data_IF_712039861370
#
_entry.id   IF_712039861370
#
_cell.length_a   1.000
_cell.length_b   1.000
_cell.length_c   1.000
_cell.angle_alpha   90.00
_cell.angle_beta   90.00
_cell.angle_gamma   90.00
#
_symmetry.space_group_name_H-M   'P 1'
#
loop_
_entity.id
_entity.type
_entity.pdbx_description
1 polymer ?
#
# COMPACT_ATOMS: atom_id res chain seq x y z
N UNK A 1 10.13 -14.30 -8.81
CA UNK A 1 9.23 -14.01 -10.22
C UNK A 1 9.63 -12.86 -11.32
N UNK A 2 9.41 -13.04 -12.55
CA UNK A 2 9.88 -12.44 -13.29
C UNK A 2 10.00 -10.85 -13.09
N UNK A 3 10.78 -9.82 -13.14
CA UNK A 3 10.56 -8.52 -12.69
C UNK A 3 9.14 -7.97 -13.69
N UNK A 4 9.59 -8.08 -14.94
CA UNK A 4 7.97 -7.79 -15.73
C UNK A 4 6.86 -8.44 -15.49
N UNK A 5 6.83 -9.49 -14.82
CA UNK A 5 5.51 -9.58 -14.28
C UNK A 5 5.16 -8.71 -12.92
N UNK A 6 5.71 -8.75 -12.02
CA UNK A 6 5.68 -7.77 -10.65
C UNK A 6 5.49 -6.24 -11.91
N UNK A 7 5.91 -5.50 -12.41
CA UNK A 7 5.87 -4.56 -13.02
C UNK A 7 4.47 -4.70 -14.10
N UNK A 8 3.94 -5.60 -14.35
CA UNK A 8 2.34 -5.49 -14.88
C UNK A 8 1.61 -5.59 -13.55
N UNK A 9 2.03 -6.26 -12.74
CA UNK A 9 0.76 -6.51 -11.30
C UNK A 9 0.99 -4.88 -10.49
N UNK A 10 2.20 -4.39 -10.81
CA UNK A 10 2.05 -2.86 -10.02
C UNK A 10 1.33 -1.96 -10.86
N UNK A 11 1.39 -1.81 -12.09
CA UNK A 11 0.67 -1.09 -13.11
C UNK A 11 -0.88 -1.14 -12.60
N UNK A 12 -0.88 -2.94 -12.53
CA UNK A 12 -2.02 -2.98 -12.35
C UNK A 12 -3.12 -2.44 -11.52
N UNK A 13 -2.02 -2.92 -10.39
CA UNK A 13 -2.66 -2.49 -8.68
C UNK A 13 -3.23 -1.05 -9.15
N UNK A 14 -1.55 0.08 -9.04
CA UNK A 14 -1.95 1.46 -8.91
C UNK A 14 -3.09 1.93 -10.45
N UNK A 15 -3.46 1.59 -11.04
CA UNK A 15 -4.79 1.50 -12.26
C UNK A 15 -5.82 1.57 -11.53
N UNK A 16 -5.82 0.14 -10.85
CA UNK A 16 -6.70 0.06 -10.25
C UNK A 16 -7.42 1.19 -9.18
N UNK A 17 -6.37 1.17 -7.97
CA UNK A 17 -6.79 2.20 -7.03
C UNK A 17 -7.19 4.21 -7.54
N UNK A 18 -6.26 4.06 -8.52
CA UNK A 18 -6.87 5.02 -9.60
C UNK A 18 -8.09 5.70 -9.82
N UNK A 19 -8.61 4.56 -10.63
CA UNK A 19 -9.84 4.11 -10.61
C UNK A 19 -11.02 4.22 -9.74
N UNK A 20 -10.69 3.59 -8.59
CA UNK A 20 -11.17 3.35 -7.14
C UNK A 20 -11.68 4.49 -6.63
N UNK A 21 -10.49 5.65 -6.30
CA UNK A 21 -10.45 6.70 -5.53
C UNK A 21 -11.15 7.77 -6.71
N UNK A 22 -10.74 7.84 -8.30
CA UNK A 22 -11.41 8.42 -8.80
C UNK A 22 -12.93 8.68 -8.99
N UNK A 23 -13.09 7.28 -8.64
CA UNK A 23 -14.94 6.73 -8.48
C UNK A 23 -15.47 7.21 -6.95
N UNK A 24 -14.62 7.30 -6.07
CA UNK A 24 -14.82 7.16 -4.72
C UNK A 24 -15.27 9.11 -4.44
N UNK A 25 -14.21 9.97 -5.54
CA UNK A 25 -14.79 11.18 -5.24
C UNK A 25 -15.87 11.64 -6.11
N UNK A 26 -15.71 11.49 -7.36
CA UNK A 26 -17.16 11.31 -7.87
C UNK A 26 -18.25 10.89 -7.49
N UNK A 27 -18.98 9.97 -6.75
CA UNK A 27 -19.76 9.07 -6.26
C UNK A 27 -19.83 9.48 -4.56
N UNK A 28 -18.98 10.26 -4.07
CA UNK A 28 -18.90 10.63 -2.31
C UNK A 28 -18.92 9.30 -1.98
N UNK A 29 -18.65 8.04 -2.49
CA UNK A 29 -18.32 7.03 -1.44
C UNK A 29 -17.28 6.98 -0.35
N UNK A 30 -16.21 8.25 -0.17
CA UNK A 30 -15.35 8.41 1.07
C UNK A 30 -16.58 8.48 2.18
N UNK A 31 -17.79 9.29 1.94
CA UNK A 31 -18.80 10.22 2.91
C UNK A 31 -19.92 8.87 2.86
N UNK A 32 -20.19 8.29 1.83
CA UNK A 32 -21.35 7.23 1.87
C UNK A 32 -20.85 5.65 2.28
N UNK A 33 -20.12 5.46 1.88
CA UNK A 33 -19.47 3.67 2.33
C UNK A 33 -18.35 4.24 3.50
N UNK A 34 -18.73 3.55 4.71
CA UNK A 34 -18.19 3.69 5.92
C UNK A 34 -16.79 2.50 6.12
N UNK A 35 -15.87 2.93 6.56
CA UNK A 35 -14.74 2.78 6.47
C UNK A 35 -13.89 2.28 4.97
N UNK A 36 -14.20 2.71 3.74
CA UNK A 36 -13.84 3.14 2.41
C UNK A 36 -12.24 2.97 2.38
N UNK A 37 -11.85 4.31 3.13
CA UNK A 37 -10.56 4.82 3.33
C UNK A 37 -9.95 3.64 4.10
N UNK A 38 -10.12 2.52 4.79
CA UNK A 38 -8.94 1.67 5.37
C UNK A 38 -8.56 0.88 4.21
N UNK A 39 -9.20 0.02 3.33
CA UNK A 39 -9.41 -0.26 1.96
C UNK A 39 -8.24 -0.01 1.13
N UNK A 40 -8.32 1.72 1.27
CA UNK A 40 -7.67 2.07 -0.02
C UNK A 40 -6.03 2.60 0.51
N UNK A 41 -6.58 2.78 1.80
CA UNK A 41 -4.93 2.21 2.64
C UNK A 41 -3.93 1.08 2.34
N UNK A 42 -4.83 -0.13 2.78
CA UNK A 42 -4.11 -1.09 2.71
C UNK A 42 -3.61 -1.23 0.83
N UNK A 43 -4.50 -0.92 0.11
CA UNK A 43 -4.13 -1.22 -1.23
C UNK A 43 -2.92 -0.26 -1.72
N UNK A 44 -2.70 1.19 -1.01
CA UNK A 44 -1.55 1.83 -1.10
C UNK A 44 -0.57 1.53 -0.49
N UNK A 45 -0.29 0.57 0.81
CA UNK A 45 0.68 0.24 1.34
C UNK A 45 0.94 -0.97 0.67
N UNK A 46 -0.25 -1.85 0.33
CA UNK A 46 0.43 -3.29 -0.89
C UNK A 46 1.41 -2.47 -1.88
N UNK A 47 0.44 -1.93 -2.74
CA UNK A 47 1.57 -1.36 -3.77
C UNK A 47 2.48 -0.83 -3.14
N UNK A 48 3.05 -0.20 -2.37
CA UNK A 48 4.47 0.82 -2.18
C UNK A 48 5.33 -0.43 -1.49
N UNK A 49 4.68 -1.57 -0.79
CA UNK A 49 5.28 -2.87 -0.71
C UNK A 49 5.93 -3.57 -1.64
N UNK A 50 5.16 -3.87 -2.45
CA UNK A 50 5.76 -4.46 -3.86
C UNK A 50 6.37 -3.82 -4.45
N UNK A 51 6.46 -1.98 -4.83
CA UNK A 51 7.63 -1.43 -5.54
C UNK A 51 8.66 -1.62 -4.25
N UNK A 52 8.82 -1.10 -3.01
CA UNK A 52 9.97 -1.69 -1.84
C UNK A 52 11.16 -2.76 -2.74
N UNK A 53 10.06 -3.81 -2.79
CA UNK A 53 10.86 -5.22 -3.29
C UNK A 53 11.30 -5.36 -5.05
N UNK A 54 10.67 -4.21 -6.02
CA UNK A 54 11.10 -3.98 -6.83
C UNK A 54 12.22 -3.32 -6.86
N UNK A 55 12.61 -2.10 -5.89
CA UNK A 55 13.44 -1.11 -5.75
C UNK A 55 15.14 -1.70 -5.66
N UNK A 56 14.62 -2.32 -4.17
CA UNK A 56 15.53 -2.95 -3.48
C UNK A 56 15.97 -4.29 -4.22
N UNK A 57 15.53 -5.04 -5.29
CA UNK A 57 15.82 -5.72 -6.59
C UNK A 57 15.64 -7.53 -5.12
N UNK A 58 15.07 -7.17 -4.18
CA UNK A 58 14.88 -8.43 -3.49
C UNK A 58 14.15 -9.70 -4.19
N UNK A 59 15.49 -10.95 -4.00
CA UNK A 59 14.88 -12.22 -4.17
C UNK A 59 14.52 -12.88 -3.14
N UNK A 60 15.32 -13.06 -2.07
CA UNK A 60 14.84 -13.83 -1.44
C UNK A 60 14.43 -12.62 -0.10
N UNK A 61 13.90 -13.21 1.22
CA UNK A 61 13.49 -12.27 2.16
C UNK A 61 14.45 -12.99 3.45
N UNK A 62 15.50 -11.45 3.69
CA UNK A 62 16.07 -11.91 4.71
C UNK A 62 15.66 -10.84 5.88
N UNK A 63 15.69 -11.33 7.21
CA UNK A 63 15.41 -10.23 8.11
C UNK A 63 15.74 -8.68 8.26
N UNK A 64 16.24 -8.47 7.28
CA UNK A 64 17.29 -7.00 6.66
C UNK A 64 16.14 -6.58 5.73
N UNK A 65 15.96 -7.26 4.89
CA UNK A 65 15.17 -7.12 3.45
C UNK A 65 13.10 -6.65 4.10
N UNK A 66 13.01 -7.60 4.85
CA UNK A 66 11.62 -7.23 5.78
C UNK A 66 11.57 -5.76 6.57
N UNK A 67 12.44 -6.00 6.94
CA UNK A 67 12.79 -4.47 8.01
C UNK A 67 12.61 -3.33 7.17
N UNK A 68 13.63 -3.00 5.79
CA UNK A 68 13.51 -2.24 4.88
C UNK A 68 12.29 -1.76 4.23
N UNK A 69 11.27 -2.93 4.23
CA UNK A 69 9.99 -2.51 3.03
C UNK A 69 9.06 -2.28 4.19
N UNK A 70 8.85 -2.75 5.76
CA UNK A 70 8.26 -2.42 6.85
C UNK A 70 8.52 -1.13 6.68
N UNK A 71 9.57 -0.75 7.62
CA UNK A 71 10.35 1.01 7.74
C UNK A 71 9.93 1.76 6.34
N UNK A 72 10.03 1.42 5.30
CA UNK A 72 9.72 2.15 4.02
C UNK A 72 8.33 2.26 4.03
N UNK A 73 7.34 1.83 3.92
CA UNK A 73 6.12 1.58 4.23
C UNK A 73 5.55 2.18 5.10
N UNK A 74 5.61 2.30 6.40
CA UNK A 74 5.71 3.09 7.70
C UNK A 74 6.26 4.82 7.19
N UNK A 75 6.94 4.82 6.94
CA UNK A 75 7.58 5.95 6.73
C UNK A 75 6.56 7.05 5.54
N UNK A 76 6.44 6.14 4.32
CA UNK A 76 5.79 7.00 3.40
C UNK A 76 3.80 6.89 3.81
N UNK A 77 3.46 6.25 4.14
CA UNK A 77 2.31 5.94 4.81
C UNK A 77 2.38 7.47 6.03
N UNK A 78 3.22 7.20 6.69
CA UNK A 78 3.32 8.49 8.13
C UNK A 78 3.38 9.83 6.84
N UNK A 79 4.44 10.01 6.09
CA UNK A 79 4.30 11.01 5.10
C UNK A 79 2.71 11.95 4.34
N UNK A 80 2.28 10.62 3.79
CA UNK A 80 0.89 10.46 3.28
C UNK A 80 -0.37 11.17 4.30
N UNK A 81 -0.30 11.13 5.73
CA UNK A 81 -1.23 11.57 7.20
C UNK A 81 -0.67 12.96 6.85
N UNK A 82 0.74 13.46 7.00
CA UNK A 82 1.42 14.27 7.08
C UNK A 82 0.01 15.77 5.55
N UNK A 83 0.66 14.74 4.43
CA UNK A 83 0.06 15.24 3.35
C UNK A 83 -1.67 15.85 3.62
N UNK A 84 -2.56 14.93 4.07
CA UNK A 84 -3.76 14.84 3.97
C UNK A 84 -3.94 15.62 5.30
N UNK A 85 -3.42 15.52 6.34
CA UNK A 85 -3.78 16.73 7.11
C UNK A 85 -3.64 18.33 6.66
N UNK A 86 -2.69 18.53 5.82
CA UNK A 86 -2.56 19.96 4.69
C UNK A 86 -3.19 19.98 4.23
N UNK A 87 -3.58 19.17 3.68
CA UNK A 87 -4.88 19.53 2.10
C UNK A 87 -6.21 19.54 2.89
N UNK A 88 -6.30 18.76 4.40
CA UNK A 88 -7.98 18.69 4.71
C UNK A 88 -8.10 20.04 5.27
N UNK A 89 -7.08 20.56 5.54
CA UNK A 89 -6.85 21.64 6.58
C UNK A 89 -7.30 23.05 5.79
N UNK A 90 -6.73 22.89 4.31
CA UNK A 90 -6.83 24.04 3.39
C UNK A 90 -8.09 23.56 2.51
N UNK A 91 -9.16 22.57 3.06
CA UNK A 91 -9.72 22.28 1.57
C UNK A 91 -11.06 22.25 1.99
N UNK A 92 -11.18 22.05 2.91
CA UNK A 92 -12.72 21.21 3.77
C UNK A 92 -12.68 21.72 5.56
N UNK A 93 -11.83 22.23 5.70
CA UNK A 93 -11.69 22.68 7.30
C UNK A 93 -12.20 21.58 8.42
N UNK A 94 -12.05 20.38 7.86
CA UNK A 94 -12.15 18.89 8.56
C UNK A 94 -11.21 18.63 9.58
N UNK A 95 -11.84 18.57 11.07
CA UNK A 95 -10.89 18.24 11.91
C UNK A 95 -10.03 16.90 11.83
N UNK A 96 -9.20 17.38 12.02
CA UNK A 96 -8.15 16.06 12.42
C UNK A 96 -8.47 15.37 13.36
N UNK A 97 -8.66 14.18 12.37
CA UNK A 97 -8.96 12.81 13.77
C UNK A 97 -7.87 11.81 13.96
N UNK A 98 -7.29 11.40 14.95
CA UNK A 98 -6.39 10.81 15.43
C UNK A 98 -6.56 8.73 14.95
N UNK A 99 -7.81 8.68 15.76
CA UNK A 99 -8.17 7.62 15.29
C UNK A 99 -8.41 7.15 13.72
N UNK A 100 -8.90 8.14 12.59
CA UNK A 100 -8.46 7.63 11.28
C UNK A 100 -7.27 7.44 11.32
N UNK A 101 -6.27 8.44 10.99
CA UNK A 101 -4.67 8.43 11.04
C UNK A 101 -3.81 7.11 11.68
N UNK A 102 -4.35 6.81 12.70
CA UNK A 102 -3.57 5.71 13.20
C UNK A 102 -4.16 4.33 12.74
N UNK A 103 -5.80 4.49 11.99
CA UNK A 103 -6.31 3.06 11.22
C UNK A 103 -5.76 3.06 9.87
N UNK A 104 -6.01 4.36 9.48
CA UNK A 104 -4.66 4.61 8.07
C UNK A 104 -3.28 3.73 8.11
N UNK A 105 -1.99 4.65 8.86
CA UNK A 105 -0.94 4.11 9.22
C UNK A 105 -0.89 2.84 9.43
N UNK A 106 -2.12 1.96 9.94
CA UNK A 106 -2.36 0.50 10.77
C UNK A 106 -2.47 -0.21 8.97
N UNK A 107 -3.26 0.21 8.51
CA UNK A 107 -3.89 -0.50 7.35
C UNK A 107 -2.76 -0.20 6.01
N UNK A 108 -1.97 0.78 6.04
CA UNK A 108 -0.77 0.86 4.88
C UNK A 108 0.22 -0.24 5.21
N UNK A 109 0.33 -0.65 6.93
CA UNK A 109 1.51 -1.52 7.45
C UNK A 109 1.11 -3.15 7.05
N UNK A 110 -0.15 -3.08 6.97
CA UNK A 110 -0.99 -4.32 6.90
C UNK A 110 -0.84 -4.86 5.42
N UNK A 111 -1.05 -3.54 4.25
CA UNK A 111 -0.59 -3.42 2.95
C UNK A 111 0.56 -4.15 2.77
N UNK A 112 1.42 -3.44 3.27
CA UNK A 112 3.01 -3.58 3.31
C UNK A 112 3.26 -5.03 3.41
N UNK A 113 2.68 -5.62 4.61
CA UNK A 113 2.97 -7.15 4.87
C UNK A 113 2.56 -8.19 4.02
N UNK A 114 1.75 -7.79 3.34
CA UNK A 114 0.56 -8.16 2.36
C UNK A 114 1.51 -8.67 1.38
N UNK A 115 2.02 -7.73 0.94
CA UNK A 115 3.38 -7.18 -0.11
C UNK A 115 4.35 -8.83 0.02
N UNK A 116 4.73 -8.49 1.11
CA UNK A 116 6.30 -9.63 1.47
C UNK A 116 5.45 -10.68 1.35
N UNK A 117 4.18 -11.28 2.30
CA UNK A 117 3.58 -12.56 1.88
C UNK A 117 3.24 -13.21 0.45
N UNK A 118 2.74 -12.50 -0.05
CA UNK A 118 2.29 -12.44 -1.49
C UNK A 118 3.35 -12.68 -2.76
N UNK A 119 4.65 -11.97 -2.39
CA UNK A 119 6.01 -12.33 -2.99
C UNK A 119 6.55 -13.92 -2.57
N UNK A 120 6.58 -13.51 -1.44
CA UNK A 120 7.51 -14.83 -0.58
C UNK A 120 6.52 -16.21 -1.12
N UNK A 121 5.37 -16.53 -0.98
CA UNK A 121 4.05 -17.48 -1.54
C UNK A 121 4.74 -17.09 -3.09
N UNK A 122 5.38 -16.83 -4.03
CA UNK A 122 5.35 -16.48 -5.47
C UNK A 122 6.92 -17.43 -5.52
N UNK A 123 7.53 -17.07 -5.04
CA UNK A 123 9.30 -17.10 -4.64
C UNK A 123 9.01 -19.08 -4.47
N UNK A 124 8.33 -19.44 -3.48
CA UNK A 124 8.51 -20.78 -2.78
C UNK A 124 7.49 -21.93 -3.91
N UNK A 125 6.58 -21.15 -4.67
CA UNK A 125 5.61 -21.86 -5.65
C UNK A 125 6.74 -22.08 -7.09
N UNK A 126 7.62 -21.63 -7.01
CA UNK A 126 8.73 -21.39 -8.61
C UNK A 126 9.73 -22.49 -8.21
N UNK A 127 10.12 -22.40 -6.89
CA UNK A 127 11.16 -23.25 -6.26
C UNK A 127 10.82 -24.84 -6.03
N UNK A 128 9.35 -25.08 -6.16
CA UNK A 128 8.71 -26.36 -5.71
C UNK A 128 8.74 -26.77 -7.44
N UNK A 129 8.29 -25.75 -8.41
CA UNK A 129 7.98 -26.17 -10.17
C UNK A 129 9.43 -26.88 -10.70
N UNK A 130 10.60 -26.27 -9.97
CA UNK A 130 12.12 -26.15 -10.14
C UNK A 130 13.08 -27.88 -10.02
N UNK A 131 12.29 -28.50 -8.77
CA UNK A 131 13.03 -29.59 -8.25
C UNK A 131 12.54 -31.09 -9.10
#
# INVERSE_FOLDING_TARGET
MDSKKLLVRLVFVIFFIFLLNYLALEFYWYSSIWYLDMPMHFLGGFWLGLILILFFQIKEFSFKSILKIIIGVLLFGFLWEIFEIVINKTTTENLFNILDTISDIFFDFAGGLFAILYFSRQIMSIKRDTV
#
